data_IF_346034899304
#
_entry.id   IF_346034899304
#
_cell.length_a   1.000
_cell.length_b   1.000
_cell.length_c   1.000
_cell.angle_alpha   90.00
_cell.angle_beta   90.00
_cell.angle_gamma   90.00
#
_symmetry.space_group_name_H-M   'P 1'
#
loop_
_entity.id
_entity.type
_entity.pdbx_description
1 polymer ?
#
# COMPACT_ATOMS: atom_id res chain seq x y z
N UNK A 1 13.27 3.87 1.04
CA UNK A 1 12.48 2.15 1.30
C UNK A 1 12.01 2.94 2.25
N UNK A 2 11.19 1.81 2.38
CA UNK A 2 10.00 2.22 3.74
C UNK A 2 9.95 0.73 4.18
N UNK A 3 10.41 0.32 5.95
CA UNK A 3 10.17 -0.98 6.68
C UNK A 3 8.76 -1.00 7.40
N UNK A 4 7.23 -1.75 7.41
CA UNK A 4 6.56 -1.85 7.79
C UNK A 4 6.89 -1.89 9.88
N UNK A 5 6.12 -1.21 10.35
CA UNK A 5 6.51 -0.60 12.00
C UNK A 5 5.31 -1.07 12.47
N UNK A 6 4.96 -2.63 13.00
CA UNK A 6 4.03 -3.00 13.97
C UNK A 6 3.79 -2.33 15.16
N UNK A 7 2.71 -2.02 14.81
CA UNK A 7 2.37 -1.23 16.65
C UNK A 7 1.31 -2.02 17.12
N UNK A 8 1.08 -2.34 18.63
CA UNK A 8 0.41 -2.94 18.95
C UNK A 8 -0.99 -2.42 18.98
N UNK A 9 -1.93 -2.93 18.29
CA UNK A 9 -3.33 -3.15 17.62
C UNK A 9 -2.70 -2.55 16.32
N UNK A 10 -2.44 -2.64 15.70
CA UNK A 10 -2.41 -2.83 14.20
C UNK A 10 -3.04 -3.50 13.40
N UNK A 11 -3.49 -2.93 12.54
CA UNK A 11 -4.46 -4.13 11.75
C UNK A 11 -4.33 -3.86 10.36
N UNK A 12 -5.03 -4.71 9.30
CA UNK A 12 -5.05 -4.83 8.15
C UNK A 12 -5.01 -3.22 7.15
N UNK A 13 -6.34 -2.70 8.18
CA UNK A 13 -6.52 -1.07 7.66
C UNK A 13 -5.13 -0.19 7.54
N UNK A 14 -4.43 -0.79 8.67
CA UNK A 14 -3.57 0.70 9.00
C UNK A 14 -2.19 -0.12 7.78
N UNK A 15 -1.85 -1.33 7.72
CA UNK A 15 -1.32 -1.47 6.67
C UNK A 15 -1.35 -1.18 4.97
N UNK A 16 -3.13 -0.93 4.59
CA UNK A 16 -3.86 -0.82 3.54
C UNK A 16 -3.08 0.82 3.15
N UNK A 17 -3.62 1.61 4.52
CA UNK A 17 -3.07 3.11 4.34
C UNK A 17 -1.81 3.14 4.26
N UNK A 18 -0.76 2.45 4.65
CA UNK A 18 0.65 2.42 4.66
C UNK A 18 0.78 2.40 3.34
N UNK A 19 0.45 1.47 2.66
CA UNK A 19 0.84 0.91 1.42
C UNK A 19 -0.35 2.16 0.32
N UNK A 20 -1.14 2.32 0.71
CA UNK A 20 -1.95 3.46 -0.16
C UNK A 20 -1.13 5.05 -0.64
N UNK A 21 -0.32 4.94 1.32
CA UNK A 21 0.90 6.17 1.21
C UNK A 21 1.85 5.88 -0.13
N UNK A 22 2.07 4.56 -0.17
CA UNK A 22 2.97 4.83 -0.71
C UNK A 22 2.79 4.31 -2.49
N UNK A 23 1.89 4.19 -2.69
CA UNK A 23 0.98 4.17 -3.92
C UNK A 23 1.48 5.68 -4.38
N UNK A 24 0.86 6.00 -3.56
CA UNK A 24 0.72 7.68 -4.18
C UNK A 24 2.41 8.49 -4.06
N UNK A 25 2.74 7.58 -2.95
CA UNK A 25 4.21 8.53 -3.50
C UNK A 25 5.16 8.16 -4.65
N UNK A 26 4.89 6.69 -5.22
CA UNK A 26 5.51 6.19 -6.36
C UNK A 26 5.06 6.75 -7.15
N UNK A 27 3.47 6.69 -7.57
CA UNK A 27 2.19 7.42 -9.12
C UNK A 27 2.69 8.03 -8.88
N UNK A 28 2.59 9.23 -8.30
CA UNK A 28 2.40 10.65 -8.13
C UNK A 28 3.55 11.42 -8.31
N UNK A 29 4.75 10.85 -7.25
CA UNK A 29 5.85 11.62 -7.54
C UNK A 29 6.86 10.91 -8.22
N UNK A 30 6.95 9.62 -8.67
CA UNK A 30 8.22 9.35 -9.21
C UNK A 30 8.92 8.70 -8.48
N UNK A 31 8.83 8.12 -7.12
CA UNK A 31 9.60 8.04 -6.33
C UNK A 31 10.07 6.50 -6.57
N UNK A 32 11.06 5.62 -6.78
CA UNK A 32 11.52 4.93 -6.57
C UNK A 32 11.52 4.15 -4.89
N UNK A 33 10.01 3.14 -4.51
CA UNK A 33 10.11 2.42 -3.46
C UNK A 33 10.03 1.27 -3.28
N UNK A 34 11.18 1.15 -1.98
CA UNK A 34 11.51 -0.65 -1.60
C UNK A 34 10.72 -0.47 -0.58
N UNK A 35 9.66 -1.63 -0.63
CA UNK A 35 8.79 -1.81 0.93
C UNK A 35 9.69 -3.15 1.45
N UNK A 36 9.73 -3.22 2.60
CA UNK A 36 10.77 -4.09 3.39
C UNK A 36 9.54 -4.74 4.27
N UNK A 37 9.29 -6.05 4.36
CA UNK A 37 8.76 -7.21 5.41
C UNK A 37 9.32 -8.06 5.72
N UNK A 38 9.41 -7.82 7.31
CA UNK A 38 9.87 -9.57 7.62
C UNK A 38 8.89 -9.93 8.54
N UNK A 39 9.34 -11.61 9.17
CA UNK A 39 8.29 -12.57 9.10
C UNK A 39 7.43 -12.24 10.51
N UNK A 40 8.42 -11.46 11.52
CA UNK A 40 8.27 -10.48 12.68
C UNK A 40 6.91 -9.69 12.00
N UNK A 41 6.65 -9.45 11.80
CA UNK A 41 6.05 -8.36 10.62
C UNK A 41 4.27 -8.29 10.71
N UNK A 42 4.33 -10.06 10.45
CA UNK A 42 2.91 -10.45 9.63
C UNK A 42 2.25 -10.94 10.95
N UNK A 43 1.46 -9.73 11.51
CA UNK A 43 0.60 -10.26 13.00
C UNK A 43 -0.35 -11.25 12.64
N UNK A 44 -1.10 -11.27 11.38
CA UNK A 44 -2.22 -11.49 10.72
C UNK A 44 -1.86 -12.71 9.26
N UNK A 45 -2.27 -13.62 9.12
CA UNK A 45 -1.83 -14.13 7.72
C UNK A 45 -2.85 -13.35 6.69
N UNK A 46 -3.71 -12.68 6.73
CA UNK A 46 -4.44 -11.58 5.78
C UNK A 46 -3.44 -10.51 5.03
N UNK A 47 -2.61 -10.41 6.27
CA UNK A 47 -1.16 -9.47 5.25
C UNK A 47 -0.31 -10.46 4.37
N UNK A 48 0.03 -11.42 4.27
CA UNK A 48 0.16 -12.08 2.99
C UNK A 48 -0.87 -12.77 2.03
N UNK A 49 -2.13 -11.95 1.98
CA UNK A 49 -2.86 -12.21 1.03
C UNK A 49 -2.58 -10.56 0.19
N UNK A 50 -2.58 -9.77 1.14
CA UNK A 50 -2.47 -8.00 0.47
C UNK A 50 -1.09 -8.00 0.01
N UNK A 51 0.44 -8.76 0.47
CA UNK A 51 1.29 -8.96 -0.08
C UNK A 51 0.94 -9.41 -1.53
N UNK A 52 0.90 -10.96 -1.48
CA UNK A 52 0.71 -11.54 -2.98
C UNK A 52 -0.60 -10.74 -3.61
N UNK A 53 -1.77 -10.63 -3.64
CA UNK A 53 -2.05 -8.80 -4.44
C UNK A 53 -1.60 -8.01 -5.04
N UNK A 54 -0.53 -7.60 -4.22
CA UNK A 54 -0.18 -6.60 -4.30
C UNK A 54 1.49 -7.00 -5.52
N UNK A 55 2.04 -8.49 -5.04
CA UNK A 55 3.48 -9.00 -6.18
C UNK A 55 2.36 -9.83 -7.40
N UNK A 56 1.16 -9.93 -7.58
CA UNK A 56 0.73 -10.86 -8.53
C UNK A 56 -0.04 -9.53 -9.70
N UNK A 57 -0.74 -8.79 -8.76
CA UNK A 57 -1.44 -8.05 -10.08
C UNK A 57 -0.88 -6.24 -9.73
N UNK A 58 -0.39 -6.12 -8.83
CA UNK A 58 -0.18 -4.81 -8.04
C UNK A 58 -1.15 -3.80 -7.88
N UNK A 59 -2.29 -4.71 -7.48
CA UNK A 59 -3.74 -3.94 -7.06
C UNK A 59 -3.90 -4.69 -5.74
N UNK A 60 -4.14 -3.80 -4.81
CA UNK A 60 -4.94 -4.73 -3.59
C UNK A 60 -6.28 -3.94 -3.91
N UNK A 61 -6.85 -4.99 -3.53
CA UNK A 61 -8.59 -4.67 -3.19
C UNK A 61 -8.46 -3.70 -2.03
N UNK A 62 -9.67 -2.87 -2.30
CA UNK A 62 -10.48 -1.81 -1.16
C UNK A 62 -8.89 -0.99 -0.44
N UNK A 63 -8.27 -0.61 -1.38
CA UNK A 63 -6.87 -0.23 -1.25
C UNK A 63 -7.15 1.39 -0.78
N UNK A 64 -8.24 2.27 -2.02
CA UNK A 64 -8.49 3.23 -1.99
C UNK A 64 -9.86 3.37 -2.40
N UNK A 65 -10.55 4.00 -1.82
CA UNK A 65 -12.17 4.43 -2.25
C UNK A 65 -12.26 4.93 -3.86
N UNK A 66 -13.25 4.81 -4.40
CA UNK A 66 -13.11 4.74 -5.75
C UNK A 66 -13.41 6.92 -5.68
N UNK A 67 -13.96 7.36 -4.81
CA UNK A 67 -13.55 8.71 -5.05
C UNK A 67 -12.01 8.96 -4.75
N UNK A 68 -11.33 8.51 -4.26
CA UNK A 68 -9.81 8.97 -3.97
C UNK A 68 -8.95 8.19 -5.44
N UNK A 69 -9.74 7.12 -6.11
CA UNK A 69 -8.84 6.88 -7.56
C UNK A 69 -9.13 8.14 -8.27
N UNK A 70 -10.29 8.17 -8.72
CA UNK A 70 -10.68 9.42 -9.36
C UNK A 70 -9.58 10.43 -9.28
N UNK A 71 -9.61 11.14 -8.08
CA UNK A 71 -8.84 12.50 -7.53
C UNK A 71 -7.45 11.77 -8.16
N UNK A 72 -6.45 10.63 -7.87
CA UNK A 72 -5.22 9.94 -8.07
C UNK A 72 -5.26 9.61 -9.92
N UNK A 73 -5.99 8.94 -10.40
CA UNK A 73 -6.08 9.13 -11.96
C UNK A 73 -6.00 10.78 -12.59
N UNK A 74 -6.77 11.74 -11.49
CA UNK A 74 -7.02 13.12 -12.16
C UNK A 74 -5.55 13.70 -12.09
N UNK A 75 -4.56 13.51 -11.62
CA UNK A 75 -3.65 13.72 -10.72
C UNK A 75 -2.64 13.65 -11.58
N UNK A 76 -2.40 11.88 -12.15
CA UNK A 76 -1.40 11.63 -12.63
C UNK A 76 -1.98 11.96 -14.07
N UNK A 77 -3.04 12.40 -14.46
CA UNK A 77 -3.53 12.86 -16.12
C UNK A 77 -2.88 14.38 -16.06
N UNK A 78 -2.64 15.07 -15.58
CA UNK A 78 -2.34 16.65 -15.33
C UNK A 78 -0.99 16.54 -15.54
N UNK A 79 -0.29 15.25 -15.49
CA UNK A 79 1.43 15.53 -15.93
C UNK A 79 1.10 15.32 -17.36
#
# INVERSE_FOLDING_TARGET
VFQVQLKKGYSINDLRVDLAGLYLKAGLKNIGITFLMTDSQVAQERFLVVVNDMLASGEIAELFADDEIDNIVNAIRNE
#
